data_IF_122039925861
#
_entry.id   IF_122039925861
#
_cell.length_a   1.000
_cell.length_b   1.000
_cell.length_c   1.000
_cell.angle_alpha   90.00
_cell.angle_beta   90.00
_cell.angle_gamma   90.00
#
_symmetry.space_group_name_H-M   'P 1'
#
loop_
_entity.id
_entity.type
_entity.pdbx_description
1 polymer ?
#
# COMPACT_ATOMS: atom_id res chain seq x y z
N UNK A 1 1.91 0.57 -11.36
CA UNK A 1 2.02 2.17 -11.11
C UNK A 1 1.81 2.96 -12.41
N UNK A 2 1.10 2.37 -13.36
CA UNK A 2 0.82 2.70 -14.95
C UNK A 2 0.27 3.99 -14.86
N UNK A 3 -0.48 4.91 -13.55
CA UNK A 3 -0.81 6.22 -13.34
C UNK A 3 0.17 7.77 -13.39
N UNK A 4 1.86 6.75 -12.84
CA UNK A 4 2.85 7.84 -12.59
C UNK A 4 3.87 7.29 -13.77
N UNK A 5 3.96 6.69 -14.53
CA UNK A 5 4.83 5.74 -15.94
C UNK A 5 4.20 6.70 -16.74
N UNK A 6 3.96 7.47 -16.66
CA UNK A 6 3.66 8.56 -18.01
C UNK A 6 3.14 9.49 -17.58
N UNK A 7 4.07 10.35 -17.68
CA UNK A 7 3.45 12.13 -16.90
C UNK A 7 5.76 12.79 -16.61
N UNK A 8 5.20 13.97 -15.93
CA UNK A 8 5.95 14.70 -15.57
C UNK A 8 7.39 13.67 -14.67
N UNK A 9 6.27 13.06 -13.91
CA UNK A 9 7.28 11.80 -12.83
C UNK A 9 8.02 10.83 -13.66
N UNK A 10 8.05 10.49 -14.97
CA UNK A 10 8.18 9.34 -15.47
C UNK A 10 9.41 9.05 -15.36
N UNK A 11 10.10 9.76 -15.61
CA UNK A 11 12.11 9.23 -15.42
C UNK A 11 11.87 9.02 -14.30
N UNK A 12 11.72 10.15 -12.93
CA UNK A 12 12.06 9.80 -11.95
C UNK A 12 11.49 8.15 -11.47
N UNK A 13 10.26 8.29 -11.74
CA UNK A 13 9.67 6.69 -11.33
C UNK A 13 10.26 5.54 -12.19
N UNK A 14 10.95 5.39 -13.44
CA UNK A 14 11.92 4.71 -14.29
C UNK A 14 13.19 4.53 -14.10
N UNK A 15 13.94 5.51 -13.31
CA UNK A 15 14.90 5.63 -12.32
C UNK A 15 14.96 5.03 -11.28
N UNK A 16 13.51 4.80 -10.33
CA UNK A 16 13.68 3.73 -9.27
C UNK A 16 13.44 2.31 -9.08
N UNK A 17 13.40 1.72 -10.70
CA UNK A 17 13.38 0.55 -10.82
C UNK A 17 12.78 -0.11 -10.05
N UNK A 18 11.28 0.20 -9.98
CA UNK A 18 10.09 -0.59 -8.91
C UNK A 18 9.56 -2.01 -9.87
N UNK A 19 9.84 -2.25 -10.91
CA UNK A 19 9.38 -3.48 -11.26
C UNK A 19 10.65 -4.74 -11.22
N UNK A 20 11.83 -4.13 -10.68
CA UNK A 20 13.22 -4.98 -10.39
C UNK A 20 12.95 -5.14 -9.02
N UNK A 21 12.64 -4.23 -8.19
CA UNK A 21 12.41 -4.15 -6.86
C UNK A 21 11.23 -5.16 -6.62
N UNK A 22 10.22 -5.08 -7.30
CA UNK A 22 9.15 -6.01 -7.04
C UNK A 22 9.47 -7.60 -7.33
N UNK A 23 10.20 -7.90 -8.51
CA UNK A 23 10.28 -8.98 -8.87
C UNK A 23 11.52 -9.52 -7.78
N UNK A 24 12.07 -8.83 -7.47
CA UNK A 24 13.21 -9.17 -6.31
C UNK A 24 12.65 -9.25 -4.76
N UNK A 25 11.73 -8.85 -4.20
CA UNK A 25 10.78 -8.56 -3.15
C UNK A 25 10.01 -9.96 -3.34
N UNK A 26 9.77 -10.49 -3.89
CA UNK A 26 8.56 -11.65 -5.03
C UNK A 26 9.86 -13.21 -4.53
N UNK A 27 10.74 -12.95 -5.71
CA UNK A 27 11.44 -13.89 -4.75
C UNK A 27 12.24 -14.03 -3.88
N UNK A 28 12.67 -13.34 -2.83
CA UNK A 28 13.08 -13.28 -1.46
C UNK A 28 11.92 -13.88 -0.62
N UNK A 29 10.55 -12.90 -0.75
CA UNK A 29 9.25 -13.78 -0.07
C UNK A 29 9.35 -15.22 -0.33
N UNK A 30 9.26 -15.77 -1.81
CA UNK A 30 9.43 -17.42 -1.49
C UNK A 30 10.54 -18.14 -0.77
N UNK A 31 11.59 -17.49 -1.34
CA UNK A 31 12.67 -18.49 -0.72
C UNK A 31 12.64 -18.18 1.00
N UNK A 32 11.91 -17.66 1.67
CA UNK A 32 11.47 -17.57 2.68
C UNK A 32 10.61 -18.09 3.40
N UNK A 33 9.41 -18.91 2.49
CA UNK A 33 8.37 -19.41 2.11
C UNK A 33 7.01 -18.37 2.76
N UNK A 34 7.69 -16.81 2.60
CA UNK A 34 6.59 -16.01 2.25
C UNK A 34 5.06 -15.65 1.39
N UNK A 35 4.81 -15.61 1.70
CA UNK A 35 3.46 -14.88 0.64
C UNK A 35 3.66 -13.08 0.36
N UNK A 36 3.99 -13.19 -0.86
CA UNK A 36 3.83 -11.44 -0.63
C UNK A 36 2.33 -10.84 -1.72
N UNK A 37 1.76 -10.46 -1.05
CA UNK A 37 0.24 -9.47 -1.57
C UNK A 37 0.41 -8.41 -1.25
N UNK A 38 -0.11 -8.34 -2.88
CA UNK A 38 -0.07 -6.79 -3.21
C UNK A 38 -1.65 -6.12 -3.27
N UNK A 39 -1.67 -4.62 -2.86
CA UNK A 39 -2.88 -4.34 -2.08
C UNK A 39 -3.16 -3.33 -3.43
N UNK A 40 -4.24 -2.56 -3.65
CA UNK A 40 -4.57 -1.26 -4.64
C UNK A 40 -3.50 -0.09 -3.83
N UNK A 41 -2.78 0.77 -4.27
CA UNK A 41 -1.58 1.84 -3.62
C UNK A 41 -3.01 2.96 -3.98
N UNK A 42 -3.81 2.96 -4.18
CA UNK A 42 -4.80 4.35 -3.87
C UNK A 42 -4.92 4.61 -2.66
N UNK A 43 -5.13 5.91 -2.53
CA UNK A 43 -5.10 7.08 -1.17
C UNK A 43 -4.20 6.37 -0.36
N UNK A 44 -3.63 5.25 -0.19
CA UNK A 44 -3.00 4.72 0.83
C UNK A 44 -1.84 6.41 1.73
N UNK A 45 -1.51 6.82 1.66
CA UNK A 45 -0.71 8.04 2.23
C UNK A 45 -2.14 9.31 2.95
N UNK A 46 -3.26 9.34 2.75
CA UNK A 46 -4.40 9.88 2.83
C UNK A 46 -5.38 9.78 3.74
N UNK A 47 -5.81 8.35 2.74
CA UNK A 47 -7.02 7.35 4.05
C UNK A 47 -5.86 7.27 5.46
N UNK A 48 -7.30 7.88 6.69
CA UNK A 48 -6.66 7.53 7.85
C UNK A 48 -6.93 6.03 8.40
N UNK A 49 -5.90 5.01 9.05
CA UNK A 49 -5.86 3.96 9.09
C UNK A 49 -7.03 3.64 10.00
N UNK A 50 -7.72 4.73 11.23
CA UNK A 50 -8.61 4.40 12.22
C UNK A 50 -9.84 4.56 11.47
N UNK A 51 -10.08 6.27 11.34
CA UNK A 51 -11.89 6.09 10.61
C UNK A 51 -11.60 5.97 9.26
N UNK A 52 -11.27 5.95 8.49
CA UNK A 52 -10.82 5.50 7.07
C UNK A 52 -10.84 7.11 6.28
N UNK A 53 -11.38 8.22 6.80
CA UNK A 53 -11.38 9.50 6.26
C UNK A 53 -10.19 9.71 5.47
N UNK A 54 -10.17 10.60 4.21
CA UNK A 54 -9.66 11.15 3.45
C UNK A 54 -8.94 12.25 4.04
N UNK A 55 -7.70 12.32 4.27
CA UNK A 55 -7.04 13.53 4.60
C UNK A 55 -6.37 14.12 3.02
N UNK A 56 -6.90 15.08 2.61
CA UNK A 56 -6.08 15.51 1.47
C UNK A 56 -4.56 16.29 2.23
N UNK A 57 -3.34 15.78 1.74
CA UNK A 57 -2.78 16.57 2.11
C UNK A 57 -1.25 16.38 0.62
N UNK A 58 -0.67 17.39 1.05
CA UNK A 58 0.72 17.72 -0.33
C UNK A 58 2.04 16.72 0.19
N UNK A 59 2.68 16.17 -0.48
CA UNK A 59 3.88 15.46 -0.67
C UNK A 59 4.98 15.64 0.81
N UNK A 60 4.65 17.16 0.70
CA UNK A 60 5.99 17.47 1.70
C UNK A 60 5.21 17.40 3.14
N UNK A 61 3.62 16.78 3.52
CA UNK A 61 3.76 16.95 4.48
C UNK A 61 3.55 15.76 5.03
N UNK A 62 4.54 15.61 5.95
CA UNK A 62 5.04 13.99 6.58
C UNK A 62 4.65 13.89 7.63
N UNK A 63 3.70 14.07 8.24
CA UNK A 63 2.93 13.79 9.39
C UNK A 63 1.26 13.47 9.14
N UNK A 64 0.53 13.08 9.46
CA UNK A 64 -0.83 12.56 9.30
C UNK A 64 -1.89 12.67 9.88
N UNK A 65 -2.56 14.19 10.31
CA UNK A 65 -3.59 14.28 11.56
C UNK A 65 -4.67 14.21 10.68
N UNK A 66 -5.89 13.52 11.31
CA UNK A 66 -6.83 13.47 11.16
C UNK A 66 -7.97 13.74 12.31
N UNK A 67 -8.63 14.61 12.13
CA UNK A 67 -10.35 15.17 12.74
C UNK A 67 -10.67 13.85 13.84
N UNK A 68 -10.42 12.39 13.56
CA UNK A 68 -10.66 11.74 14.79
C UNK A 68 -9.96 11.50 15.24
N UNK A 69 -8.61 12.23 15.72
CA UNK A 69 -8.01 12.47 16.83
C UNK A 69 -6.41 11.98 16.42
N UNK A 70 -5.98 10.96 15.76
CA UNK A 70 -5.35 10.11 14.86
C UNK A 70 -4.22 10.97 14.24
N UNK A 71 -2.64 10.82 14.90
CA UNK A 71 -1.48 11.93 14.70
C UNK A 71 -0.40 11.41 14.30
N UNK A 72 -0.62 10.46 13.58
CA UNK A 72 1.46 9.74 14.00
C UNK A 72 2.21 10.06 12.22
N UNK A 73 2.96 9.31 12.00
CA UNK A 73 3.45 9.72 10.82
C UNK A 73 2.96 8.85 9.56
N UNK A 74 3.23 9.66 8.16
CA UNK A 74 2.68 9.76 6.88
C UNK A 74 2.75 8.71 6.63
N UNK A 75 3.76 7.77 6.67
CA UNK A 75 4.75 6.75 6.32
C UNK A 75 4.10 5.38 6.95
N UNK A 76 3.85 5.74 8.26
CA UNK A 76 3.22 4.77 9.15
C UNK A 76 1.78 4.49 9.10
N UNK A 77 1.42 5.56 8.95
CA UNK A 77 -0.78 5.92 8.02
C UNK A 77 -0.72 5.18 6.82
N UNK A 78 -0.43 4.97 5.89
CA UNK A 78 0.29 4.24 5.04
C UNK A 78 0.46 3.25 5.23
N UNK A 79 1.14 2.46 6.15
CA UNK A 79 1.70 1.24 6.34
C UNK A 79 0.36 0.18 6.90
N UNK A 80 -0.27 1.07 8.26
CA UNK A 80 -1.61 0.36 8.26
C UNK A 80 -2.95 0.48 7.42
N UNK A 81 -2.88 1.15 6.64
CA UNK A 81 -4.12 1.07 5.31
C UNK A 81 -3.41 0.33 4.60
N UNK A 82 -2.50 0.04 4.35
CA UNK A 82 -1.66 -1.06 3.99
C UNK A 82 -2.19 -2.62 4.16
N UNK A 83 -1.71 -2.60 5.30
CA UNK A 83 -1.61 -4.13 6.04
C UNK A 83 -3.35 -4.05 6.60
N UNK A 84 -3.95 -3.16 6.76
CA UNK A 84 -5.29 -3.39 6.59
C UNK A 84 -5.87 -3.79 5.53
N UNK A 85 -5.79 -3.37 4.36
CA UNK A 85 -6.03 -3.84 3.13
C UNK A 85 -5.68 -4.92 2.78
N UNK A 86 -4.46 -5.79 2.88
CA UNK A 86 -3.73 -6.78 3.14
C UNK A 86 -4.66 -8.00 3.82
N UNK A 87 -4.22 -8.03 4.84
CA UNK A 87 -5.28 -8.85 6.02
C UNK A 87 -6.83 -9.31 5.47
N UNK A 88 -7.23 -8.28 4.95
CA UNK A 88 -9.01 -8.07 4.12
C UNK A 88 -9.00 -9.24 2.65
N UNK A 89 -7.68 -9.16 2.48
CA UNK A 89 -8.07 -9.75 0.56
C UNK A 89 -7.60 -10.92 1.37
N UNK A 90 -6.25 -11.27 2.33
CA UNK A 90 -5.83 -12.75 2.41
C UNK A 90 -7.13 -13.19 3.33
N UNK A 91 -8.15 -13.18 4.03
CA UNK A 91 -9.52 -13.10 4.53
C UNK A 91 -10.37 -13.66 3.81
N UNK A 92 -10.37 -13.38 2.62
CA UNK A 92 -11.79 -13.52 1.51
C UNK A 92 -11.31 -14.71 0.49
N UNK A 93 -9.61 -14.37 0.14
CA UNK A 93 -9.23 -15.65 -0.49
C UNK A 93 -9.49 -16.90 0.39
N UNK A 94 -9.37 -16.65 1.60
CA UNK A 94 -9.33 -18.20 2.29
C UNK A 94 -10.97 -18.50 2.50
N UNK A 95 -12.02 -17.84 2.34
CA UNK A 95 -13.14 -17.75 2.53
C UNK A 95 -13.78 -18.57 0.83
N UNK A 96 -13.49 -18.32 -0.16
CA UNK A 96 -13.45 -18.41 -1.66
C UNK A 96 -12.89 -19.79 -0.79
N UNK A 97 -11.18 -20.20 -0.66
CA UNK A 97 -11.16 -21.63 -0.88
C UNK A 97 -12.40 -22.61 -0.38
N UNK A 98 -12.17 -21.90 1.04
CA UNK A 98 -13.70 -23.29 1.54
C UNK A 98 -14.82 -23.29 0.73
N UNK A 99 -15.23 -22.63 -0.01
CA UNK A 99 -16.61 -22.31 -0.61
C UNK A 99 -15.95 -23.36 -1.98
N UNK A 100 -15.13 -23.35 -2.53
CA UNK A 100 -15.12 -24.45 -3.88
C UNK A 100 -14.31 -26.05 -3.05
N UNK A 101 -14.15 -26.16 -2.08
CA UNK A 101 -13.77 -27.68 -1.66
C UNK A 101 -14.49 -28.20 -0.99
#
# INVERSE_FOLDING_TARGET
MKSLSAGILAKAVHDVGWSTFLNMLAYKAENAGRQLVKVDPKYTSQECPNCHALEKKPLSERVHRCDCGLTIGRDHAAAFVILGRGLRLQAQTMEQSVLVA
#
